data_IF_208943470824
#
_entry.id   IF_208943470824
#
_cell.length_a   1.000
_cell.length_b   1.000
_cell.length_c   1.000
_cell.angle_alpha   90.00
_cell.angle_beta   90.00
_cell.angle_gamma   90.00
#
_symmetry.space_group_name_H-M   'P 1'
#
loop_
_entity.id
_entity.type
_entity.pdbx_description
1 polymer ?
#
# COMPACT_ATOMS: atom_id res chain seq x y z
N UNK A 1 -34.17 12.13 36.96
CA UNK A 1 -34.35 11.90 34.82
C UNK A 1 -33.70 12.33 34.81
N UNK A 2 -32.26 11.60 33.87
CA UNK A 2 -31.42 11.95 33.40
C UNK A 2 -31.64 12.07 32.31
N UNK A 3 -31.74 12.73 31.16
CA UNK A 3 -32.54 13.10 29.75
C UNK A 3 -30.67 12.86 29.06
N UNK A 4 -30.68 10.91 29.02
CA UNK A 4 -29.80 11.06 27.56
C UNK A 4 -29.98 11.75 26.82
N UNK A 5 -28.92 12.87 26.49
CA UNK A 5 -29.01 13.71 24.86
C UNK A 5 -28.67 12.50 24.57
N UNK A 6 -29.34 11.82 23.35
CA UNK A 6 -28.70 11.21 22.24
C UNK A 6 -27.67 11.76 21.77
N UNK A 7 -26.89 11.66 21.63
CA UNK A 7 -25.70 12.33 20.41
C UNK A 7 -25.84 11.70 18.98
N UNK A 8 -26.71 12.71 18.48
CA UNK A 8 -26.81 12.25 16.92
C UNK A 8 -26.04 13.11 16.43
N UNK A 9 -24.72 12.05 15.94
CA UNK A 9 -23.37 12.88 15.45
C UNK A 9 -23.74 13.31 13.75
N UNK A 10 -23.96 14.49 13.66
CA UNK A 10 -24.79 15.26 12.27
C UNK A 10 -23.53 14.46 11.02
N UNK A 11 -24.74 14.13 9.98
CA UNK A 11 -23.92 13.25 8.85
C UNK A 11 -23.92 14.56 7.82
N UNK A 12 -22.48 14.48 7.16
CA UNK A 12 -22.62 15.38 5.86
C UNK A 12 -22.38 14.63 4.69
N UNK A 13 -22.53 15.27 3.23
CA UNK A 13 -22.63 14.51 2.11
C UNK A 13 -21.36 14.68 1.92
N UNK A 14 -20.35 13.93 1.59
CA UNK A 14 -18.82 14.08 1.14
C UNK A 14 -18.71 13.04 0.13
N UNK A 15 -18.05 13.81 -0.99
CA UNK A 15 -17.26 12.55 -1.95
C UNK A 15 -15.50 12.58 -1.75
N UNK A 16 -15.33 11.35 -2.16
CA UNK A 16 -14.10 10.81 -2.01
C UNK A 16 -13.55 11.03 -3.37
N UNK A 17 -11.72 11.47 -3.36
CA UNK A 17 -11.27 12.24 -4.41
C UNK A 17 -10.10 11.19 -3.93
N UNK A 18 -9.24 10.52 -5.00
CA UNK A 18 -7.95 9.80 -4.88
C UNK A 18 -7.19 10.68 -4.39
N UNK A 19 -6.65 10.49 -3.40
CA UNK A 19 -5.44 11.00 -2.77
C UNK A 19 -4.05 10.32 -3.56
N UNK A 20 -3.51 11.50 -4.26
CA UNK A 20 -2.23 10.92 -4.79
C UNK A 20 -0.98 11.85 -4.18
N UNK A 21 -0.25 11.06 -3.38
CA UNK A 21 0.41 11.74 -2.42
C UNK A 21 1.18 13.17 -3.10
N UNK A 22 1.25 14.13 -2.30
CA UNK A 22 1.94 15.31 -2.63
C UNK A 22 3.42 15.24 -3.04
N UNK A 23 4.07 14.58 -1.62
CA UNK A 23 5.46 14.19 -1.96
C UNK A 23 5.72 12.67 -2.84
N UNK A 24 6.25 13.45 -3.68
CA UNK A 24 7.10 12.83 -4.56
C UNK A 24 7.26 11.53 -4.56
N UNK A 25 6.99 10.58 -5.54
CA UNK A 25 7.52 9.21 -6.22
C UNK A 25 8.30 8.58 -5.25
N UNK A 26 9.57 9.16 -5.54
CA UNK A 26 10.39 8.70 -4.63
C UNK A 26 10.58 8.55 -3.36
N UNK A 27 9.80 9.40 -2.59
CA UNK A 27 9.96 9.47 -1.15
C UNK A 27 9.24 7.48 -0.82
N UNK A 28 8.19 7.22 -1.81
CA UNK A 28 7.39 6.27 -1.75
C UNK A 28 7.98 4.66 -2.06
N UNK A 29 8.82 5.09 -3.22
CA UNK A 29 9.80 3.52 -3.83
C UNK A 29 11.13 3.73 -2.49
N UNK A 30 11.29 4.84 -1.41
CA UNK A 30 12.57 4.79 -0.99
C UNK A 30 11.86 3.88 0.27
N UNK A 31 10.48 4.06 0.75
CA UNK A 31 10.05 3.52 1.62
C UNK A 31 9.69 1.90 1.46
N UNK A 32 9.44 1.67 0.53
CA UNK A 32 8.87 0.31 -0.47
C UNK A 32 10.43 -0.34 -0.82
N UNK A 33 11.46 -0.03 -0.65
CA UNK A 33 13.39 -0.69 -1.20
C UNK A 33 13.34 -1.65 -0.48
N UNK A 34 13.20 -1.61 0.94
CA UNK A 34 13.64 -2.96 1.35
C UNK A 34 13.15 -4.24 0.75
N UNK A 35 12.03 -4.73 0.81
CA UNK A 35 11.36 -5.90 0.09
C UNK A 35 11.31 -5.85 -1.25
N UNK A 36 11.01 -4.28 -2.58
CA UNK A 36 12.02 -4.46 -3.50
C UNK A 36 13.57 -5.44 -3.79
N UNK A 37 13.98 -4.39 -3.04
CA UNK A 37 15.80 -5.12 -2.91
C UNK A 37 15.69 -6.59 -3.19
N UNK A 38 15.15 -6.81 -1.79
CA UNK A 38 15.26 -8.47 -1.45
C UNK A 38 14.90 -9.45 -2.93
N UNK A 39 13.39 -9.17 -3.31
CA UNK A 39 12.75 -9.73 -4.47
C UNK A 39 13.61 -9.31 -5.79
N UNK A 40 14.71 -8.17 -5.99
CA UNK A 40 14.95 -8.22 -7.13
C UNK A 40 16.09 -8.94 -7.05
N UNK A 41 16.53 -8.96 -5.84
CA UNK A 41 18.10 -9.88 -5.76
C UNK A 41 17.53 -11.25 -6.22
N UNK A 42 16.51 -11.98 -5.56
CA UNK A 42 15.67 -13.38 -5.78
C UNK A 42 15.30 -13.30 -7.20
N UNK A 43 14.65 -12.63 -7.82
CA UNK A 43 14.19 -12.54 -9.03
C UNK A 43 15.47 -12.37 -9.91
N UNK A 44 16.70 -11.84 -10.16
CA UNK A 44 17.75 -11.93 -10.76
C UNK A 44 18.40 -13.39 -10.77
N UNK A 45 18.58 -13.80 -9.81
CA UNK A 45 19.31 -15.25 -9.37
C UNK A 45 18.39 -16.26 -10.10
N UNK A 46 17.00 -16.21 -10.12
CA UNK A 46 16.14 -16.87 -11.04
C UNK A 46 16.49 -16.89 -12.22
N UNK A 47 16.01 -15.64 -12.61
CA UNK A 47 16.34 -15.45 -14.25
C UNK A 47 17.64 -15.51 -14.68
N UNK A 48 18.66 -15.68 -14.24
CA UNK A 48 19.68 -15.71 -14.75
C UNK A 48 20.00 -17.60 -14.69
N UNK A 49 19.66 -18.35 -13.55
CA UNK A 49 19.84 -19.26 -13.88
C UNK A 49 18.70 -20.16 -14.02
N UNK A 50 17.04 -19.93 -15.08
CA UNK A 50 16.30 -20.43 -15.50
C UNK A 50 15.90 -19.83 -16.90
N UNK A 51 16.06 -18.48 -17.07
CA UNK A 51 15.72 -18.07 -18.56
C UNK A 51 16.68 -16.89 -19.10
N UNK A 52 18.05 -16.90 -18.29
CA UNK A 52 19.30 -15.80 -19.05
C UNK A 52 19.68 -16.36 -20.27
N UNK A 53 19.43 -16.14 -21.82
CA UNK A 53 19.76 -16.01 -22.85
C UNK A 53 21.20 -15.78 -23.10
N UNK A 54 22.07 -15.86 -21.91
CA UNK A 54 23.66 -15.60 -22.14
C UNK A 54 24.41 -16.60 -21.13
N UNK A 55 25.88 -17.10 -21.09
CA UNK A 55 26.49 -17.42 -20.12
C UNK A 55 27.49 -15.93 -19.27
N UNK A 56 26.67 -14.99 -19.94
CA UNK A 56 27.27 -13.46 -19.03
C UNK A 56 26.13 -12.83 -17.63
N UNK A 57 26.66 -13.38 -16.68
CA UNK A 57 25.70 -12.71 -15.10
C UNK A 57 25.15 -11.29 -15.27
N UNK A 58 25.94 -10.48 -15.86
CA UNK A 58 25.56 -9.03 -15.57
C UNK A 58 24.91 -8.45 -16.85
N UNK A 59 24.71 -9.37 -18.18
CA UNK A 59 23.69 -8.98 -19.24
C UNK A 59 22.39 -9.70 -18.91
N UNK A 60 22.55 -11.23 -18.22
CA UNK A 60 21.37 -11.42 -17.89
C UNK A 60 21.09 -10.60 -16.68
N UNK A 61 21.74 -10.33 -15.90
CA UNK A 61 20.76 -9.50 -14.26
C UNK A 61 20.25 -8.14 -14.59
N UNK A 62 20.88 -7.32 -16.07
CA UNK A 62 20.34 -6.21 -16.66
C UNK A 62 18.76 -6.63 -16.88
N UNK A 63 19.12 -7.64 -18.14
CA UNK A 63 17.78 -7.61 -18.46
C UNK A 63 16.57 -8.49 -17.72
N UNK A 64 17.10 -9.17 -16.56
CA UNK A 64 15.94 -9.65 -15.60
C UNK A 64 15.28 -8.71 -14.76
N UNK A 65 16.45 -7.55 -14.29
CA UNK A 65 15.91 -6.22 -13.33
C UNK A 65 15.01 -5.62 -14.44
N UNK A 66 14.99 -4.95 -15.92
CA UNK A 66 13.82 -4.67 -16.62
C UNK A 66 12.66 -5.56 -16.78
N UNK A 67 12.75 -6.90 -16.97
CA UNK A 67 11.62 -7.43 -16.98
C UNK A 67 11.17 -7.87 -15.24
N UNK A 68 11.93 -7.96 -14.35
CA UNK A 68 11.11 -7.80 -13.27
C UNK A 68 10.25 -6.23 -12.98
N UNK A 69 10.92 -4.95 -13.44
CA UNK A 69 10.48 -3.73 -13.38
C UNK A 69 8.66 -3.93 -14.29
N UNK A 70 8.78 -4.52 -15.20
CA UNK A 70 7.79 -4.36 -16.09
C UNK A 70 6.57 -5.50 -15.99
N UNK A 71 7.08 -7.17 -15.52
CA UNK A 71 6.13 -7.90 -15.48
C UNK A 71 5.99 -8.28 -13.76
N UNK A 72 6.67 -7.73 -12.50
CA UNK A 72 6.28 -7.54 -11.34
C UNK A 72 6.30 -6.21 -10.70
N UNK A 73 7.27 -5.29 -10.75
CA UNK A 73 6.75 -4.37 -9.83
C UNK A 73 5.24 -3.06 -10.65
N UNK A 74 5.49 -3.10 -11.41
CA UNK A 74 4.40 -1.53 -11.95
C UNK A 74 3.50 -2.36 -12.07
N UNK A 75 3.28 -3.86 -12.69
CA UNK A 75 1.27 -4.89 -12.20
C UNK A 75 1.21 -5.04 -10.87
N UNK A 76 2.48 -5.57 -10.56
CA UNK A 76 1.90 -5.60 -9.08
C UNK A 76 1.63 -4.58 -7.85
N UNK A 77 2.49 -3.37 -7.93
CA UNK A 77 2.33 -2.40 -7.12
C UNK A 77 0.90 -1.77 -8.04
N UNK A 78 0.46 -1.30 -9.14
CA UNK A 78 -0.72 -0.89 -9.44
C UNK A 78 -1.73 -1.66 -8.60
N UNK A 79 -1.86 -3.04 -8.88
CA UNK A 79 -2.55 -3.67 -8.31
C UNK A 79 -3.38 -3.79 -6.65
N UNK A 80 -2.03 -3.42 -6.02
CA UNK A 80 -2.00 -3.63 -4.43
C UNK A 80 -2.97 -2.31 -4.27
N UNK A 81 -2.29 -1.15 -5.08
CA UNK A 81 -3.24 0.02 -4.24
C UNK A 81 -4.44 0.51 -4.75
N UNK A 82 -4.63 -0.19 -6.56
CA UNK A 82 -6.47 -0.70 -6.77
C UNK A 82 -6.97 -1.57 -5.23
N UNK A 83 -6.30 -2.19 -5.33
CA UNK A 83 -7.05 -3.35 -4.12
C UNK A 83 -6.99 -2.54 -2.64
N UNK A 84 -6.38 -2.14 -2.43
CA UNK A 84 -6.51 -1.41 -1.00
C UNK A 84 -7.35 0.15 -1.12
N UNK A 85 -8.06 0.88 -2.35
CA UNK A 85 -8.52 2.20 -2.65
C UNK A 85 -10.08 1.09 -2.93
N UNK A 86 -9.86 -0.49 -3.05
CA UNK A 86 -11.44 -0.46 -3.39
C UNK A 86 -11.94 -0.60 -1.83
N UNK A 87 -11.70 -0.66 -0.70
CA UNK A 87 -11.69 -0.38 0.49
C UNK A 87 -11.77 0.74 1.15
N UNK A 88 -12.31 1.56 0.86
CA UNK A 88 -11.97 3.10 1.63
C UNK A 88 -12.56 3.36 2.91
N UNK A 89 -13.35 2.46 3.34
CA UNK A 89 -13.47 2.36 5.05
C UNK A 89 -12.17 2.25 5.64
N UNK A 90 -11.71 1.09 5.25
CA UNK A 90 -10.25 1.37 6.18
C UNK A 90 -9.13 1.65 6.21
N UNK A 91 -9.13 2.50 4.92
CA UNK A 91 -7.83 3.28 4.76
C UNK A 91 -8.14 4.47 3.89
N UNK A 92 -9.13 5.36 5.07
CA UNK A 92 -9.36 6.72 4.68
C UNK A 92 -8.36 7.74 4.62
N UNK A 93 -7.65 7.39 5.20
CA UNK A 93 -6.39 8.78 5.18
C UNK A 93 -5.68 8.07 4.46
N UNK A 94 -5.55 6.66 3.58
CA UNK A 94 -4.21 6.28 3.14
C UNK A 94 -4.56 6.29 1.70
N UNK A 95 -5.03 6.76 1.04
CA UNK A 95 -5.43 7.04 -0.07
C UNK A 95 -6.62 7.47 -0.90
N UNK A 96 -7.92 8.06 0.06
CA UNK A 96 -9.01 8.91 -0.39
C UNK A 96 -8.88 10.44 0.39
N UNK A 97 -9.21 11.60 -0.26
CA UNK A 97 -9.07 12.71 -0.04
C UNK A 97 -10.93 13.34 0.26
N UNK A 98 -11.37 13.09 1.56
CA UNK A 98 -12.74 13.50 1.80
C UNK A 98 -13.23 14.72 1.60
N UNK A 99 -13.86 15.11 0.59
CA UNK A 99 -14.17 16.35 0.16
C UNK A 99 -15.70 16.61 0.85
N UNK A 100 -16.13 17.82 1.88
CA UNK A 100 -17.34 18.09 2.38
C UNK A 100 -18.44 18.62 1.38
N UNK A 101 -19.15 18.17 0.86
CA UNK A 101 -20.16 18.70 -0.55
C UNK A 101 -20.77 20.18 0.68
N UNK A 102 -20.33 20.49 1.80
CA UNK A 102 -21.21 21.12 2.45
C UNK A 102 -19.96 22.28 3.63
N UNK A 103 -20.21 23.39 3.71
CA UNK A 103 -19.18 23.74 4.72
C UNK A 103 -18.74 23.46 5.83
N UNK A 104 -18.20 22.71 6.33
CA UNK A 104 -17.51 22.19 7.38
C UNK A 104 -16.62 22.67 8.03
N UNK A 105 -16.06 23.62 9.24
CA UNK A 105 -15.32 24.49 9.99
C UNK A 105 -14.25 23.33 10.12
N UNK A 106 -12.99 23.84 10.43
CA UNK A 106 -12.15 22.37 10.33
C UNK A 106 -11.98 22.37 11.85
N UNK A 107 -12.74 22.41 12.92
CA UNK A 107 -13.17 22.49 14.43
C UNK A 107 -14.12 20.82 13.94
N UNK A 108 -14.90 20.95 13.34
CA UNK A 108 -16.10 20.09 13.22
C UNK A 108 -15.65 18.92 12.19
N UNK A 109 -14.73 18.61 11.99
CA UNK A 109 -14.39 17.87 10.42
C UNK A 109 -14.02 16.36 11.15
N UNK A 110 -13.93 16.34 12.59
CA UNK A 110 -13.30 15.11 12.98
C UNK A 110 -14.87 14.24 13.49
N UNK A 111 -15.41 15.43 14.25
CA UNK A 111 -16.87 15.22 14.86
C UNK A 111 -18.12 14.72 14.01
N UNK A 112 -18.18 15.03 12.73
CA UNK A 112 -19.13 14.85 11.96
C UNK A 112 -19.21 12.97 10.74
N UNK A 113 -20.16 12.80 10.96
CA UNK A 113 -20.04 11.70 9.96
C UNK A 113 -20.52 11.72 8.33
N UNK A 114 -19.30 11.38 7.46
CA UNK A 114 -19.30 11.63 6.54
C UNK A 114 -19.86 10.55 5.82
N UNK A 115 -20.98 10.68 5.04
CA UNK A 115 -21.65 10.16 3.98
C UNK A 115 -21.12 10.21 2.24
N UNK A 116 -20.23 8.83 2.54
CA UNK A 116 -19.76 9.39 0.86
C UNK A 116 -20.50 8.92 -0.64
N UNK A 117 -20.68 9.69 -1.56
CA UNK A 117 -22.27 10.30 -2.74
C UNK A 117 -21.40 9.49 -3.71
N UNK A 118 -20.38 10.03 -4.15
CA UNK A 118 -19.61 9.83 -5.37
C UNK A 118 -18.02 10.15 -5.16
N UNK A 119 -17.20 8.39 -5.81
CA UNK A 119 -15.79 8.67 -5.90
C UNK A 119 -15.08 9.29 -7.06
N UNK A 120 -14.48 9.87 -7.32
CA UNK A 120 -13.95 10.65 -8.20
C UNK A 120 -11.82 9.50 -8.33
N UNK A 121 -11.73 9.16 -9.43
CA UNK A 121 -10.25 8.79 -9.81
C UNK A 121 -9.56 9.90 -10.22
N UNK A 122 -8.46 9.58 -9.84
CA UNK A 122 -7.40 10.61 -10.51
C UNK A 122 -7.14 10.09 -11.92
N UNK A 123 -6.85 10.75 -13.27
CA UNK A 123 -6.60 10.62 -14.31
C UNK A 123 -5.25 10.02 -14.65
N UNK A 124 -5.56 9.23 -15.04
CA UNK A 124 -3.95 7.47 -15.30
C UNK A 124 -3.00 8.51 -16.55
N UNK A 125 -2.69 9.43 -15.82
CA UNK A 125 -0.55 9.50 -16.51
C UNK A 125 0.12 8.29 -15.88
N UNK A 126 1.05 8.63 -16.69
CA UNK A 126 2.05 7.54 -16.72
C UNK A 126 3.05 7.39 -15.01
N UNK A 127 3.33 9.21 -14.95
CA UNK A 127 3.45 9.69 -13.55
C UNK A 127 2.77 9.26 -12.59
N UNK A 128 1.10 9.18 -12.69
CA UNK A 128 0.64 8.78 -11.58
C UNK A 128 0.42 7.22 -11.46
N UNK A 129 0.64 6.61 -12.72
CA UNK A 129 0.56 5.35 -12.84
C UNK A 129 2.46 4.42 -11.58
N UNK A 130 2.89 5.21 -11.83
CA UNK A 130 4.79 5.04 -11.38
C UNK A 130 4.27 5.18 -9.44
N UNK A 131 3.75 6.40 -9.31
CA UNK A 131 3.03 7.16 -7.83
C UNK A 131 2.89 5.81 -7.23
N UNK A 132 1.22 5.54 -8.15
CA UNK A 132 0.19 4.23 -7.91
C UNK A 132 0.89 2.70 -7.37
N UNK A 133 1.54 2.83 -7.69
CA UNK A 133 2.73 1.36 -8.15
C UNK A 133 3.73 1.47 -6.48
N UNK A 134 4.09 2.68 -6.82
CA UNK A 134 5.15 3.06 -5.54
C UNK A 134 4.31 2.63 -3.92
N UNK A 135 3.33 3.05 -4.41
CA UNK A 135 2.28 3.39 -2.94
C UNK A 135 1.50 2.00 -2.50
N UNK A 136 1.29 1.57 -3.44
CA UNK A 136 0.62 -0.45 -3.45
C UNK A 136 2.05 -1.08 -3.06
N UNK A 137 3.46 -0.55 -3.36
CA UNK A 137 4.39 -1.40 -2.89
C UNK A 137 4.65 -0.69 -1.32
N UNK A 138 4.46 -0.10 -0.92
CA UNK A 138 4.44 0.18 0.62
C UNK A 138 3.07 -0.60 0.96
N UNK A 139 2.27 -0.68 0.83
CA UNK A 139 0.95 -1.41 1.08
C UNK A 139 1.73 -2.67 1.45
N UNK A 140 2.12 -3.39 0.41
CA UNK A 140 2.44 -4.56 0.88
C UNK A 140 3.82 -4.67 1.68
N UNK A 141 4.77 -3.84 1.66
CA UNK A 141 5.92 -4.18 2.45
C UNK A 141 5.31 -3.98 3.72
N UNK A 142 4.51 -3.36 4.33
CA UNK A 142 3.36 -3.23 5.66
C UNK A 142 3.01 -4.31 6.09
N UNK A 143 1.62 -4.67 4.50
CA UNK A 143 1.53 -6.14 5.40
C UNK A 143 2.41 -7.55 5.28
N UNK A 144 3.67 -6.99 4.60
CA UNK A 144 4.86 -8.53 5.13
C UNK A 144 5.24 -8.04 6.03
N UNK A 145 5.29 -7.36 6.68
CA UNK A 145 6.02 -7.01 8.16
C UNK A 145 4.70 -7.35 9.34
N UNK A 146 3.82 -7.36 8.63
CA UNK A 146 2.70 -7.71 9.78
C UNK A 146 2.33 -9.03 10.12
N UNK A 147 2.14 -9.51 8.59
CA UNK A 147 2.52 -10.83 8.60
C UNK A 147 3.47 -11.57 9.25
N UNK A 148 4.69 -11.24 9.21
CA UNK A 148 6.01 -11.68 9.80
C UNK A 148 5.47 -11.21 10.90
N UNK A 149 5.25 -10.35 11.70
CA UNK A 149 5.08 -10.22 13.35
C UNK A 149 4.03 -11.24 13.73
N UNK A 150 3.20 -11.48 13.56
CA UNK A 150 2.44 -12.42 13.82
C UNK A 150 2.70 -13.91 13.36
N UNK A 151 3.39 -13.95 12.08
CA UNK A 151 3.67 -15.41 11.82
C UNK A 151 4.47 -15.57 13.56
N UNK A 152 5.78 -15.01 13.50
CA UNK A 152 6.69 -15.16 15.09
C UNK A 152 6.07 -15.54 16.21
N UNK A 153 4.96 -15.33 16.73
CA UNK A 153 3.94 -15.53 17.76
C UNK A 153 4.09 -17.58 17.79
N UNK A 154 3.66 -18.14 17.01
CA UNK A 154 3.97 -19.58 17.18
C UNK A 154 4.92 -19.91 16.73
N UNK A 155 6.09 -19.56 15.83
CA UNK A 155 7.19 -19.83 16.33
C UNK A 155 7.92 -19.73 17.37
N UNK A 156 7.66 -18.62 18.27
CA UNK A 156 8.52 -18.46 19.80
C UNK A 156 7.81 -19.45 20.49
N UNK A 157 6.86 -20.10 20.99
CA UNK A 157 5.61 -21.02 21.35
C UNK A 157 6.69 -22.40 20.33
N UNK A 158 6.66 -22.83 19.70
CA UNK A 158 7.80 -23.75 19.02
C UNK A 158 9.08 -23.49 19.36
N UNK A 159 9.55 -22.98 19.37
CA UNK A 159 11.09 -22.91 19.99
C UNK A 159 11.01 -22.91 21.26
N UNK A 160 10.31 -22.04 22.06
CA UNK A 160 10.46 -22.42 23.34
C UNK A 160 9.84 -24.40 23.40
N UNK A 161 9.02 -24.87 23.44
CA UNK A 161 8.81 -26.00 23.39
C UNK A 161 9.03 -27.28 23.08
N UNK A 162 10.66 -26.89 21.79
CA UNK A 162 11.41 -27.48 21.94
C UNK A 162 12.58 -27.38 22.43
N UNK A 163 12.89 -26.49 23.61
CA UNK A 163 14.03 -26.25 24.28
C UNK A 163 14.92 -25.17 24.10
N UNK A 164 14.52 -24.33 23.02
CA UNK A 164 15.72 -22.89 22.84
C UNK A 164 15.22 -22.22 24.04
N UNK A 165 15.84 -22.19 24.49
CA UNK A 165 16.13 -20.87 25.85
C UNK A 165 16.16 -21.33 27.19
N UNK A 166 16.49 -22.71 27.05
CA UNK A 166 16.77 -23.64 28.92
C UNK A 166 18.25 -22.60 28.67
#
# INVERSE_FOLDING_TARGET
MTTETEYVRRVVPADLIEATPGSGALGHWLLASPLLLFLAWLWVDLFHHFVGPTGNYWVDALVGVVVFLFVVVLPLGYLAHRLVLSLPRLFHNAGWDVRPLETVAPAEQYLVRYRYQARHWAPADWRRVTLRAAQGWVFLEMAVILVGAVLMIPLYFSAREFGFGQ
#
